data_IF_833806057335
#
_entry.id   IF_833806057335
#
_cell.length_a   1.000
_cell.length_b   1.000
_cell.length_c   1.000
_cell.angle_alpha   90.00
_cell.angle_beta   90.00
_cell.angle_gamma   90.00
#
_symmetry.space_group_name_H-M   'P 1'
#
loop_
_entity.id
_entity.type
_entity.pdbx_description
1 polymer ?
#
# COMPACT_ATOMS: atom_id res chain seq x y z
N UNK A 1 62.96 21.59 13.23
CA UNK A 1 62.29 20.61 12.46
C UNK A 1 61.47 19.97 13.34
N UNK A 2 59.86 20.55 13.50
CA UNK A 2 59.37 19.90 14.18
C UNK A 2 57.74 19.15 13.30
N UNK A 3 58.07 17.59 13.18
CA UNK A 3 57.07 17.17 12.12
C UNK A 3 56.08 17.17 12.68
N UNK A 4 54.45 17.46 11.82
CA UNK A 4 53.33 17.64 12.56
C UNK A 4 52.84 16.30 12.44
N UNK A 5 53.06 15.81 14.14
CA UNK A 5 51.86 14.27 14.39
C UNK A 5 50.34 14.13 13.78
N UNK A 6 50.67 13.79 12.64
CA UNK A 6 49.18 13.22 12.12
C UNK A 6 48.51 12.25 13.10
N UNK A 7 47.68 12.88 13.63
CA UNK A 7 46.86 12.11 14.57
C UNK A 7 45.65 11.67 13.45
N UNK A 8 46.04 9.84 13.79
CA UNK A 8 45.11 8.71 13.11
C UNK A 8 44.01 9.01 13.90
N UNK A 9 42.86 9.71 13.05
CA UNK A 9 41.68 9.18 13.88
C UNK A 9 41.15 7.82 13.93
N UNK A 10 40.42 7.20 14.23
CA UNK A 10 39.90 6.03 14.03
C UNK A 10 38.54 6.19 13.19
N UNK A 11 38.40 5.17 11.98
CA UNK A 11 37.30 6.25 10.88
C UNK A 11 35.80 5.87 11.70
N UNK A 12 35.44 6.92 11.45
CA UNK A 12 33.82 6.89 12.36
C UNK A 12 32.56 6.07 11.09
N UNK A 13 31.79 5.32 12.11
CA UNK A 13 30.33 4.87 11.43
C UNK A 13 29.30 6.00 11.44
N UNK A 14 29.31 6.31 9.75
CA UNK A 14 28.35 7.59 9.56
C UNK A 14 26.79 7.23 9.64
N UNK A 15 26.08 8.11 10.10
CA UNK A 15 24.40 8.11 10.26
C UNK A 15 23.81 7.69 9.05
N UNK A 16 22.86 7.40 8.84
CA UNK A 16 22.37 7.04 7.44
C UNK A 16 22.08 8.51 6.85
N UNK A 17 21.64 9.84 7.13
CA UNK A 17 21.18 11.01 6.84
C UNK A 17 22.80 11.69 6.14
N UNK A 18 23.75 11.25 7.13
CA UNK A 18 25.24 11.59 6.59
C UNK A 18 25.06 11.27 5.07
N UNK A 19 25.20 9.60 5.28
CA UNK A 19 25.29 9.48 4.21
C UNK A 19 24.47 9.59 2.52
N UNK A 20 23.19 10.00 2.55
CA UNK A 20 22.25 10.51 2.23
C UNK A 20 22.74 11.99 1.52
N UNK A 21 23.32 12.69 2.61
CA UNK A 21 23.82 14.16 2.32
C UNK A 21 25.40 14.01 1.32
N UNK A 22 26.44 13.40 1.83
CA UNK A 22 27.40 13.17 1.12
C UNK A 22 27.32 12.39 -0.29
N UNK A 23 25.97 11.52 -0.17
CA UNK A 23 26.16 10.93 -1.85
C UNK A 23 25.26 11.84 -2.59
N UNK A 24 24.50 12.95 -2.22
CA UNK A 24 23.96 13.85 -3.20
C UNK A 24 25.11 14.60 -3.65
N UNK A 25 25.98 15.56 -3.07
CA UNK A 25 27.23 16.63 -2.96
C UNK A 25 27.50 15.73 -4.45
N UNK A 26 28.13 14.24 -4.04
CA UNK A 26 29.24 13.39 -4.61
C UNK A 26 28.76 13.47 -6.26
N UNK A 27 27.26 13.04 -6.24
CA UNK A 27 26.36 12.83 -7.49
C UNK A 27 26.17 14.58 -8.14
N UNK A 28 26.00 15.52 -7.62
CA UNK A 28 25.99 16.59 -7.91
C UNK A 28 27.36 17.15 -8.67
N UNK A 29 28.55 16.54 -8.17
CA UNK A 29 29.38 17.05 -8.59
C UNK A 29 30.24 16.40 -9.57
N UNK A 30 29.28 15.25 -9.41
CA UNK A 30 29.86 14.19 -10.60
C UNK A 30 29.05 13.43 -11.17
N UNK A 31 28.14 13.18 -12.07
CA UNK A 31 27.26 13.07 -12.44
C UNK A 31 27.23 11.46 -12.89
N UNK A 32 29.02 10.90 -13.34
CA UNK A 32 29.68 9.82 -14.19
C UNK A 32 30.05 8.91 -13.15
N UNK A 33 29.83 9.01 -11.67
CA UNK A 33 31.02 8.01 -10.89
C UNK A 33 30.34 6.92 -10.96
N UNK A 34 30.78 6.13 -11.67
CA UNK A 34 30.69 4.64 -11.17
C UNK A 34 30.57 4.61 -9.51
N UNK A 35 29.33 3.24 -9.23
CA UNK A 35 29.15 3.01 -7.35
C UNK A 35 30.63 2.63 -6.55
N UNK A 36 31.78 1.74 -7.31
CA UNK A 36 32.59 1.92 -6.75
C UNK A 36 33.42 2.84 -6.33
N UNK A 37 33.24 4.00 -7.33
CA UNK A 37 34.69 5.38 -6.85
C UNK A 37 33.73 6.38 -6.09
N UNK A 38 32.39 6.13 -5.80
CA UNK A 38 31.37 7.07 -5.30
C UNK A 38 32.07 6.71 -3.76
N UNK A 39 31.92 5.16 -3.51
CA UNK A 39 32.61 4.60 -2.15
C UNK A 39 33.35 4.85 -1.63
N UNK A 40 34.56 4.88 -2.46
CA UNK A 40 35.89 4.97 -2.44
C UNK A 40 36.38 6.43 -1.91
N UNK A 41 35.30 7.11 -2.64
CA UNK A 41 35.52 9.02 -2.33
C UNK A 41 34.91 8.97 -1.01
N UNK A 42 33.45 8.33 -0.55
CA UNK A 42 32.86 8.89 0.89
C UNK A 42 34.00 8.23 1.86
N UNK A 43 34.48 7.00 1.38
CA UNK A 43 35.36 6.66 3.05
C UNK A 43 36.83 7.65 2.42
N UNK A 44 37.09 8.04 1.63
CA UNK A 44 38.37 8.64 1.71
C UNK A 44 38.13 10.48 2.13
N UNK A 45 36.90 10.89 2.18
CA UNK A 45 37.02 11.88 1.96
C UNK A 45 36.35 12.34 3.59
N UNK A 46 35.53 11.71 4.00
CA UNK A 46 34.96 11.72 5.96
C UNK A 46 35.72 10.70 6.56
N UNK A 47 36.64 9.60 6.50
CA UNK A 47 37.02 8.73 7.26
C UNK A 47 35.73 7.66 7.77
N UNK A 48 35.30 7.71 6.77
CA UNK A 48 34.11 6.36 7.04
C UNK A 48 34.10 4.69 6.71
N UNK A 49 33.82 4.27 7.44
CA UNK A 49 33.77 2.78 7.68
C UNK A 49 31.95 2.37 6.90
N UNK A 50 32.13 2.29 5.59
CA UNK A 50 31.28 2.33 5.01
C UNK A 50 30.98 1.09 4.02
N UNK A 51 29.81 0.10 4.05
CA UNK A 51 30.12 -1.21 3.16
C UNK A 51 29.32 -0.67 2.04
N UNK A 52 29.53 -1.58 1.03
CA UNK A 52 29.46 -1.49 -0.15
C UNK A 52 27.64 -1.70 -0.38
N UNK A 53 27.17 -3.17 0.31
CA UNK A 53 25.65 -3.13 0.89
C UNK A 53 25.04 -1.95 0.89
N UNK A 54 25.72 -1.55 2.47
CA UNK A 54 25.18 -0.05 2.46
C UNK A 54 24.86 1.11 1.40
N UNK A 55 26.09 1.27 0.56
CA UNK A 55 25.83 2.40 -0.77
C UNK A 55 24.81 1.64 -1.23
N UNK A 56 24.73 0.65 -1.93
CA UNK A 56 23.53 -0.40 -2.28
C UNK A 56 22.34 0.06 -2.70
N UNK A 57 22.15 0.04 -1.04
CA UNK A 57 20.74 0.23 -0.34
C UNK A 57 20.29 1.92 -0.85
N UNK A 58 20.97 2.42 -0.53
CA UNK A 58 20.99 4.43 -0.84
C UNK A 58 20.84 5.17 -2.25
N UNK A 59 21.58 4.25 -2.83
CA UNK A 59 21.36 4.15 -4.31
C UNK A 59 20.18 3.82 -4.80
N UNK A 60 19.75 2.62 -4.38
CA UNK A 60 18.71 2.04 -5.45
C UNK A 60 16.89 3.08 -4.37
N UNK A 61 17.45 3.72 -3.28
CA UNK A 61 16.75 4.11 -3.00
C UNK A 61 16.47 5.83 -3.07
N UNK A 62 17.38 6.51 -3.89
CA UNK A 62 17.27 7.70 -4.87
C UNK A 62 16.72 7.22 -6.22
N UNK A 63 16.92 6.36 -7.11
CA UNK A 63 16.79 5.88 -8.06
C UNK A 63 15.18 5.72 -7.85
N UNK A 64 14.47 4.81 -7.33
CA UNK A 64 12.87 5.47 -6.53
C UNK A 64 12.62 6.47 -6.22
N UNK A 65 12.98 7.21 -6.10
CA UNK A 65 12.37 8.46 -5.44
C UNK A 65 12.47 9.17 -6.58
N UNK A 66 13.43 9.39 -7.62
CA UNK A 66 13.36 10.03 -9.28
C UNK A 66 12.60 9.23 -9.78
N UNK A 67 12.34 8.07 -10.17
CA UNK A 67 11.42 8.17 -10.72
C UNK A 67 9.79 8.10 -10.34
N UNK A 68 9.59 8.32 -8.91
CA UNK A 68 8.53 8.86 -8.38
C UNK A 68 8.11 10.10 -8.98
N UNK A 69 8.82 11.33 -8.73
CA UNK A 69 9.08 12.18 -8.82
C UNK A 69 8.69 12.54 -10.84
N UNK A 70 9.73 12.00 -11.40
CA UNK A 70 9.52 11.85 -12.93
C UNK A 70 8.41 11.67 -13.46
N UNK A 71 7.00 10.82 -12.54
CA UNK A 71 6.26 10.25 -12.91
C UNK A 71 4.91 11.26 -12.92
N UNK A 72 5.12 12.04 -12.30
CA UNK A 72 4.48 13.47 -11.75
C UNK A 72 5.04 15.35 -12.80
N UNK A 73 5.43 15.34 -13.21
CA UNK A 73 5.58 15.98 -14.18
C UNK A 73 5.48 15.95 -15.79
N UNK A 74 3.89 15.35 -16.11
CA UNK A 74 3.21 15.34 -17.50
C UNK A 74 2.97 16.71 -17.70
N UNK A 75 3.95 17.44 -18.33
CA UNK A 75 3.63 18.87 -18.94
C UNK A 75 1.87 18.86 -19.75
N UNK A 76 1.13 19.08 -19.51
CA UNK A 76 -0.37 19.88 -19.79
C UNK A 76 -0.28 20.77 -20.87
N UNK A 77 0.29 20.44 -22.22
CA UNK A 77 0.47 21.25 -22.75
C UNK A 77 -0.51 22.22 -23.49
N UNK A 78 -0.48 23.42 -22.91
CA UNK A 78 -1.77 24.07 -23.97
C UNK A 78 -1.25 24.70 -25.13
N UNK A 79 -2.01 24.07 -26.06
CA UNK A 79 -1.33 24.99 -27.76
C UNK A 79 -1.73 26.57 -27.34
N UNK A 80 -0.99 27.08 -27.70
CA UNK A 80 -1.25 28.55 -27.99
C UNK A 80 -0.92 28.30 -29.65
N UNK A 81 -1.42 28.87 -30.58
CA UNK A 81 -1.13 29.12 -32.01
C UNK A 81 -0.79 30.54 -32.36
N UNK A 82 0.93 30.69 -32.79
CA UNK A 82 0.84 31.46 -33.87
C UNK A 82 1.83 31.10 -34.61
N UNK A 83 1.71 31.47 -36.20
CA UNK A 83 2.21 31.41 -37.52
C UNK A 83 4.04 31.40 -37.64
N UNK A 84 3.87 30.49 -38.28
CA UNK A 84 4.94 30.48 -39.51
C UNK A 84 6.52 30.96 -39.44
N UNK A 85 7.34 29.54 -39.57
CA UNK A 85 8.63 29.43 -40.64
C UNK A 85 8.64 28.28 -41.43
N UNK A 86 9.31 27.97 -42.46
CA UNK A 86 9.33 27.23 -43.38
C UNK A 86 9.91 25.60 -43.26
N UNK A 87 9.64 24.63 -43.24
CA UNK A 87 9.59 23.76 -42.98
C UNK A 87 10.82 22.66 -43.25
N UNK A 88 11.76 22.30 -42.33
CA UNK A 88 13.23 21.75 -42.54
C UNK A 88 12.36 20.31 -43.02
N UNK A 89 13.25 19.53 -43.45
CA UNK A 89 13.02 17.98 -43.65
C UNK A 89 13.03 17.37 -42.78
N UNK A 90 11.85 16.64 -41.93
CA UNK A 90 11.56 15.93 -40.68
C UNK A 90 12.01 14.66 -40.98
N UNK A 91 13.12 14.26 -39.95
CA UNK A 91 14.05 13.33 -39.96
C UNK A 91 12.92 12.19 -40.14
N UNK A 92 13.26 10.93 -40.64
CA UNK A 92 12.47 9.71 -40.88
C UNK A 92 12.25 9.41 -39.27
N UNK A 93 11.06 9.05 -38.99
CA UNK A 93 10.45 8.73 -37.53
C UNK A 93 12.07 7.25 -37.71
N UNK A 94 12.63 7.24 -36.84
CA UNK A 94 13.39 6.49 -36.26
C UNK A 94 12.95 5.01 -35.93
N UNK A 95 13.40 3.88 -36.25
CA UNK A 95 12.55 3.01 -36.11
C UNK A 95 12.39 2.51 -34.68
N UNK A 96 11.15 1.87 -34.21
CA UNK A 96 10.74 1.94 -33.03
C UNK A 96 11.55 1.10 -32.29
N UNK A 97 11.99 1.52 -30.97
CA UNK A 97 13.09 0.61 -30.27
C UNK A 97 12.37 -0.74 -29.61
N UNK A 98 12.98 -1.85 -29.91
CA UNK A 98 12.50 -3.22 -29.91
C UNK A 98 12.95 -2.88 -28.30
N UNK A 99 12.02 -3.22 -27.08
CA UNK A 99 12.40 -3.15 -25.78
C UNK A 99 12.59 -4.70 -25.31
N UNK A 100 14.00 -4.88 -24.36
CA UNK A 100 14.25 -6.04 -23.77
C UNK A 100 13.85 -5.63 -22.45
N UNK A 101 13.16 -6.66 -22.13
CA UNK A 101 12.48 -7.20 -20.89
C UNK A 101 13.46 -7.52 -20.01
N UNK A 102 13.22 -7.08 -18.76
CA UNK A 102 13.82 -7.59 -17.23
C UNK A 102 13.59 -8.83 -16.95
N UNK A 103 14.34 -9.42 -16.29
CA UNK A 103 14.40 -11.07 -16.29
C UNK A 103 12.53 -11.11 -15.18
N UNK A 104 12.72 -10.41 -14.62
CA UNK A 104 11.27 -10.37 -13.68
C UNK A 104 9.97 -10.29 -14.56
N UNK A 105 9.59 -9.48 -15.57
CA UNK A 105 8.62 -9.29 -16.27
C UNK A 105 8.21 -10.23 -17.02
N UNK A 106 9.34 -11.04 -17.86
CA UNK A 106 9.30 -12.41 -18.29
C UNK A 106 9.31 -12.92 -17.32
N UNK A 107 9.42 -13.53 -16.09
CA UNK A 107 8.99 -14.62 -14.82
C UNK A 107 7.44 -14.39 -14.95
N UNK A 108 6.99 -12.95 -14.88
CA UNK A 108 5.97 -12.47 -14.76
C UNK A 108 4.63 -12.84 -15.64
N UNK A 109 5.04 -12.89 -16.79
CA UNK A 109 4.12 -13.26 -18.12
C UNK A 109 4.26 -14.76 -18.62
N UNK A 110 5.51 -15.61 -17.91
CA UNK A 110 4.80 -16.82 -17.79
C UNK A 110 4.45 -16.90 -16.80
N UNK A 111 4.08 -16.71 -16.00
CA UNK A 111 3.45 -17.11 -15.18
C UNK A 111 1.86 -17.35 -15.78
N UNK A 112 1.34 -15.64 -16.02
CA UNK A 112 0.27 -15.94 -16.76
C UNK A 112 0.21 -16.34 -17.90
N UNK A 113 0.81 -16.67 -19.12
CA UNK A 113 0.57 -17.52 -19.82
C UNK A 113 0.35 -18.94 -19.44
N UNK A 114 1.01 -19.56 -18.58
CA UNK A 114 1.04 -20.65 -17.61
C UNK A 114 0.01 -20.69 -17.45
N UNK A 115 -0.63 -19.82 -16.69
CA UNK A 115 -2.47 -20.40 -15.79
C UNK A 115 -3.48 -20.14 -17.00
N UNK A 116 -3.49 -19.42 -18.30
CA UNK A 116 -3.86 -19.11 -19.15
C UNK A 116 -3.97 -20.90 -20.04
N UNK A 117 -2.67 -21.13 -20.14
CA UNK A 117 -2.81 -22.41 -20.80
C UNK A 117 -1.27 -23.02 -20.90
N UNK A 118 -1.62 -23.97 -20.01
CA UNK A 118 -0.64 -24.97 -19.12
C UNK A 118 -0.03 -25.71 -19.99
N UNK A 119 -0.22 -26.13 -20.99
CA UNK A 119 0.07 -26.85 -22.25
C UNK A 119 1.28 -25.92 -23.19
N UNK A 120 1.00 -25.04 -23.23
CA UNK A 120 1.84 -23.80 -24.20
C UNK A 120 3.64 -24.53 -24.06
N UNK A 121 4.46 -25.19 -25.29
CA UNK A 121 5.15 -25.25 -25.53
C UNK A 121 6.29 -24.11 -25.66
N UNK A 122 7.70 -24.28 -25.13
CA UNK A 122 8.19 -23.41 -25.25
C UNK A 122 8.60 -22.20 -26.71
N UNK A 123 8.35 -22.72 -27.54
CA UNK A 123 8.52 -22.21 -28.66
C UNK A 123 7.20 -21.27 -28.75
N UNK A 124 6.13 -21.90 -28.45
CA UNK A 124 4.93 -20.92 -28.61
C UNK A 124 4.89 -19.60 -27.75
N UNK A 125 5.52 -20.12 -26.14
CA UNK A 125 5.76 -19.16 -25.15
C UNK A 125 6.64 -17.87 -25.79
N UNK A 126 7.40 -18.49 -26.38
CA UNK A 126 8.32 -17.33 -27.11
C UNK A 126 7.86 -16.93 -28.45
N UNK A 127 7.07 -16.67 -29.23
CA UNK A 127 6.58 -16.24 -30.74
C UNK A 127 5.18 -15.28 -29.61
N UNK A 128 4.56 -16.06 -28.57
CA UNK A 128 3.67 -15.18 -27.94
C UNK A 128 4.55 -13.70 -27.04
N UNK A 129 5.29 -14.00 -26.45
CA UNK A 129 5.92 -13.14 -25.71
C UNK A 129 6.53 -11.96 -26.78
N UNK A 130 7.46 -12.57 -28.20
CA UNK A 130 7.51 -11.87 -29.15
C UNK A 130 6.32 -10.98 -29.75
N UNK A 131 5.13 -11.52 -30.01
CA UNK A 131 3.99 -10.80 -30.91
C UNK A 131 3.39 -9.70 -29.89
N UNK A 132 2.74 -10.36 -28.61
CA UNK A 132 2.10 -9.82 -27.80
C UNK A 132 2.69 -8.30 -26.75
N UNK A 133 4.31 -8.92 -26.84
CA UNK A 133 4.31 -7.69 -25.59
C UNK A 133 5.88 -6.76 -26.68
N UNK A 134 5.74 -7.11 -28.22
CA UNK A 134 7.10 -7.14 -28.58
C UNK A 134 8.38 -6.86 -28.35
N UNK A 135 8.62 -7.69 -27.27
CA UNK A 135 9.87 -8.08 -26.34
C UNK A 135 11.24 -8.36 -28.15
N UNK A 136 12.16 -8.24 -27.72
CA UNK A 136 13.54 -9.09 -28.13
C UNK A 136 13.69 -9.94 -27.38
N UNK A 137 13.08 -10.42 -27.31
CA UNK A 137 13.79 -12.53 -26.51
C UNK A 137 14.51 -13.28 -27.42
N UNK A 138 15.64 -13.22 -26.75
CA UNK A 138 16.27 -14.49 -27.24
C UNK A 138 15.34 -16.10 -26.77
N UNK A 139 15.26 -17.11 -27.36
CA UNK A 139 15.50 -18.90 -26.81
C UNK A 139 16.48 -18.97 -25.75
N UNK A 140 17.60 -18.65 -25.52
CA UNK A 140 18.82 -18.94 -24.72
C UNK A 140 18.02 -18.50 -23.25
N UNK A 141 17.83 -17.49 -23.19
CA UNK A 141 16.82 -16.33 -22.19
C UNK A 141 15.81 -16.85 -21.81
N UNK A 142 14.76 -17.42 -22.68
CA UNK A 142 13.99 -18.02 -22.05
C UNK A 142 13.63 -19.26 -21.60
N UNK A 143 15.14 -19.80 -21.87
CA UNK A 143 14.96 -21.18 -21.41
C UNK A 143 15.72 -21.11 -20.21
N UNK A 144 17.10 -20.06 -19.96
CA UNK A 144 17.72 -20.11 -18.32
C UNK A 144 16.27 -19.52 -17.20
N UNK A 145 15.60 -18.50 -17.52
CA UNK A 145 14.44 -18.24 -16.49
C UNK A 145 13.49 -19.27 -16.64
N UNK A 146 13.24 -20.15 -17.28
CA UNK A 146 12.08 -21.37 -17.51
C UNK A 146 12.54 -22.33 -16.37
N UNK A 147 14.14 -22.87 -16.97
CA UNK A 147 14.70 -23.63 -15.96
C UNK A 147 15.23 -23.14 -14.21
N UNK A 148 15.43 -21.81 -14.17
CA UNK A 148 16.05 -21.46 -12.66
C UNK A 148 14.53 -21.20 -11.94
N UNK A 149 13.22 -20.94 -12.55
CA UNK A 149 12.57 -21.39 -11.40
C UNK A 149 11.59 -22.53 -11.33
N UNK A 150 11.29 -23.29 -12.88
CA UNK A 150 10.72 -24.49 -12.86
C UNK A 150 11.34 -25.54 -12.56
N UNK A 151 12.49 -25.77 -12.41
CA UNK A 151 14.03 -26.76 -12.71
C UNK A 151 13.78 -27.22 -14.53
N UNK A 152 15.15 -28.05 -14.55
CA UNK A 152 15.23 -29.10 -16.00
C UNK A 152 13.37 -29.25 -16.09
N UNK A 153 12.59 -29.05 -17.24
CA UNK A 153 11.71 -29.89 -17.85
C UNK A 153 11.78 -31.11 -18.07
N UNK A 154 12.96 -31.57 -18.52
CA UNK A 154 13.67 -33.00 -18.71
C UNK A 154 13.49 -34.07 -17.42
N UNK A 155 13.26 -33.24 -16.08
CA UNK A 155 12.81 -33.96 -14.75
C UNK A 155 11.54 -34.38 -14.37
N UNK A 156 10.70 -33.71 -15.08
CA UNK A 156 9.10 -33.88 -14.49
C UNK A 156 8.70 -35.57 -14.98
N UNK A 157 8.00 -35.91 -14.53
CA UNK A 157 7.24 -36.99 -14.85
C UNK A 157 5.97 -36.89 -16.10
N UNK A 158 6.49 -37.65 -17.40
CA UNK A 158 5.64 -37.41 -18.43
C UNK A 158 3.68 -37.26 -17.89
N UNK A 159 3.07 -36.29 -17.86
CA UNK A 159 2.10 -36.43 -17.91
C UNK A 159 1.49 -37.27 -19.36
N UNK A 160 0.80 -38.19 -19.83
CA UNK A 160 0.37 -39.10 -20.82
C UNK A 160 -0.62 -38.45 -21.38
N UNK A 161 -0.78 -37.98 -22.83
CA UNK A 161 -1.54 -37.45 -23.17
C UNK A 161 -2.73 -38.18 -24.36
N UNK A 162 -3.67 -37.82 -23.19
CA UNK A 162 -5.13 -38.97 -23.44
C UNK A 162 -5.22 -37.44 -24.87
N UNK A 163 -6.02 -38.28 -25.86
CA UNK A 163 -6.35 -37.66 -27.06
C UNK A 163 -7.24 -36.90 -27.01
N UNK A 164 -7.28 -35.46 -27.96
CA UNK A 164 -8.51 -34.14 -27.69
C UNK A 164 -9.32 -34.92 -28.21
N UNK A 165 -10.41 -34.69 -27.01
CA UNK A 165 -12.14 -34.42 -27.28
C UNK A 165 -12.11 -33.01 -27.74
N UNK A 166 -13.15 -33.09 -29.47
CA UNK A 166 -13.36 -31.97 -29.86
C UNK A 166 -13.53 -30.67 -28.96
N UNK A 167 -13.05 -29.59 -29.66
CA UNK A 167 -13.27 -27.91 -28.51
C UNK A 167 -14.57 -27.71 -28.59
N UNK A 168 -15.27 -26.93 -27.22
CA UNK A 168 -16.41 -26.58 -27.63
C UNK A 168 -15.95 -24.99 -27.92
N UNK A 169 -16.58 -24.08 -28.55
CA UNK A 169 -16.32 -23.23 -28.93
C UNK A 169 -17.65 -22.22 -28.01
N UNK A 170 -16.95 -21.10 -27.06
CA UNK A 170 -18.02 -20.79 -26.34
C UNK A 170 -18.26 -19.43 -26.95
N UNK A 171 -19.20 -19.54 -27.26
CA UNK A 171 -19.95 -18.01 -28.34
C UNK A 171 -20.87 -17.34 -26.97
N UNK A 172 -20.64 -15.88 -26.87
CA UNK A 172 -21.76 -15.25 -26.26
C UNK A 172 -22.40 -14.34 -27.12
N UNK A 173 -24.00 -14.38 -27.50
CA UNK A 173 -24.88 -13.52 -27.87
C UNK A 173 -25.37 -13.13 -26.97
N UNK A 174 -25.36 -11.26 -27.41
CA UNK A 174 -25.86 -10.42 -26.72
C UNK A 174 -27.40 -10.65 -26.56
N UNK A 175 -28.07 -9.78 -26.07
CA UNK A 175 -29.80 -9.51 -26.70
C UNK A 175 -29.72 -8.52 -27.68
N UNK A 176 -28.67 -8.55 -28.29
CA UNK A 176 -29.29 -7.84 -29.83
C UNK A 176 -29.14 -8.72 -31.15
N UNK A 177 -28.68 -9.71 -30.67
CA UNK A 177 -28.24 -11.11 -31.51
C UNK A 177 -26.79 -10.91 -32.16
N UNK A 178 -25.55 -10.01 -31.75
CA UNK A 178 -24.57 -9.94 -32.05
C UNK A 178 -23.97 -10.96 -31.27
N UNK A 179 -22.77 -11.67 -31.72
CA UNK A 179 -21.33 -12.13 -31.37
C UNK A 179 -20.16 -11.36 -31.47
N UNK A 180 -19.78 -11.43 -30.08
CA UNK A 180 -18.15 -10.25 -30.13
C UNK A 180 -17.15 -11.69 -29.22
N UNK A 181 -16.27 -11.25 -29.88
CA UNK A 181 -14.97 -12.13 -29.65
C UNK A 181 -14.67 -10.72 -28.60
N UNK A 182 -13.94 -11.47 -27.06
CA UNK A 182 -13.45 -10.45 -26.71
C UNK A 182 -11.44 -10.48 -26.99
N UNK A 183 -11.65 -8.90 -27.71
CA UNK A 183 -10.12 -8.66 -27.96
C UNK A 183 -10.08 -7.52 -27.65
N UNK A 184 -8.92 -7.36 -26.86
CA UNK A 184 -8.16 -5.97 -25.76
C UNK A 184 -8.05 -6.41 -24.45
N UNK A 185 -6.57 -6.85 -24.06
CA UNK A 185 -6.39 -6.69 -22.57
C UNK A 185 -5.17 -5.24 -22.66
N UNK A 186 -5.65 -4.40 -22.18
CA UNK A 186 -4.31 -3.20 -21.95
C UNK A 186 -3.40 -3.89 -20.74
N UNK A 187 -1.95 -3.28 -20.93
CA UNK A 187 -1.16 -3.59 -20.12
C UNK A 187 -1.45 -3.15 -18.67
N UNK A 188 -0.47 -3.52 -17.38
CA UNK A 188 -0.82 -3.20 -15.98
C UNK A 188 -0.19 -3.31 -15.59
N UNK A 189 0.42 -1.78 -14.92
CA UNK A 189 1.77 -1.32 -14.22
C UNK A 189 1.58 -1.89 -12.75
N UNK A 190 2.31 -1.88 -11.79
CA UNK A 190 2.36 -2.83 -10.71
C UNK A 190 1.38 -1.89 -9.65
N UNK A 191 0.88 -1.06 -9.78
CA UNK A 191 -0.30 -0.13 -9.47
C UNK A 191 -1.31 -1.35 -9.78
N UNK A 192 -1.63 -1.45 -11.22
CA UNK A 192 -2.60 -2.17 -11.55
C UNK A 192 -2.56 -3.55 -10.99
N UNK A 193 -1.47 -3.98 -10.57
CA UNK A 193 -1.44 -5.72 -10.52
C UNK A 193 -2.55 -5.08 -8.83
N UNK A 194 -1.36 -4.26 -7.94
CA UNK A 194 -2.08 -4.12 -6.48
C UNK A 194 -3.74 -3.71 -6.69
N UNK A 195 -4.06 -3.41 -7.64
CA UNK A 195 -5.31 -2.61 -7.68
C UNK A 195 -6.10 -4.31 -8.28
N UNK A 196 -5.76 -5.23 -8.97
CA UNK A 196 -6.32 -6.26 -9.44
C UNK A 196 -6.48 -7.18 -8.63
N UNK A 197 -5.30 -7.25 -7.18
CA UNK A 197 -5.24 -8.07 -6.09
C UNK A 197 -6.37 -7.66 -5.22
N UNK A 198 -6.71 -6.19 -5.15
CA UNK A 198 -7.51 -5.84 -4.29
C UNK A 198 -9.02 -6.14 -5.07
N UNK A 199 -9.32 -6.18 -5.90
CA UNK A 199 -10.49 -6.28 -6.23
C UNK A 199 -10.59 -7.87 -6.50
N UNK A 200 -9.76 -8.45 -6.61
CA UNK A 200 -10.38 -10.08 -6.34
C UNK A 200 -10.56 -10.04 -5.02
N UNK A 201 -9.89 -9.60 -3.91
CA UNK A 201 -10.35 -9.37 -2.07
C UNK A 201 -11.51 -8.77 -2.27
N UNK A 202 -12.30 -7.82 -2.70
CA UNK A 202 -13.28 -7.22 -2.92
C UNK A 202 -14.13 -8.40 -3.48
N UNK A 203 -14.50 -8.53 -4.47
CA UNK A 203 -14.95 -9.98 -4.77
C UNK A 203 -15.26 -10.99 -3.86
N UNK A 204 -14.10 -11.78 -3.13
CA UNK A 204 -14.16 -12.19 -1.96
C UNK A 204 -15.14 -11.64 -0.75
N UNK A 205 -15.40 -10.24 -0.58
CA UNK A 205 -16.78 -10.14 0.53
C UNK A 205 -17.75 -9.70 -0.02
N UNK A 206 -17.79 -9.81 -1.50
CA UNK A 206 -19.50 -9.98 -2.36
C UNK A 206 -20.09 -11.28 -1.30
N UNK A 207 -18.78 -12.16 -1.86
CA UNK A 207 -19.34 -13.84 -1.27
C UNK A 207 -19.43 -13.94 0.26
N UNK A 208 -19.46 -13.04 0.62
CA UNK A 208 -19.30 -12.90 2.45
C UNK A 208 -20.69 -13.46 3.46
N UNK A 209 -20.89 -14.92 3.88
CA UNK A 209 -22.09 -15.18 4.29
C UNK A 209 -22.94 -13.98 5.09
N UNK A 210 -24.40 -14.02 4.09
CA UNK A 210 -25.33 -12.78 4.60
C UNK A 210 -25.19 -13.10 6.23
N UNK A 211 -25.06 -13.98 6.75
CA UNK A 211 -25.52 -14.50 8.33
C UNK A 211 -24.27 -13.72 9.11
N UNK A 212 -23.26 -13.11 8.76
CA UNK A 212 -22.47 -12.61 9.67
C UNK A 212 -22.38 -11.39 9.43
N UNK A 213 -23.08 -10.70 8.85
CA UNK A 213 -23.49 -9.12 8.78
C UNK A 213 -23.92 -8.47 10.23
N UNK A 214 -23.38 -7.77 10.15
CA UNK A 214 -24.08 -6.93 11.58
C UNK A 214 -25.37 -6.77 11.55
N UNK A 215 -26.27 -7.11 12.51
CA UNK A 215 -27.80 -6.49 12.14
C UNK A 215 -27.72 -5.35 13.04
N UNK A 216 -28.74 -4.75 11.72
CA UNK A 216 -28.95 -3.10 11.97
C UNK A 216 -30.08 -2.91 13.13
N UNK A 217 -29.29 -2.16 14.42
CA UNK A 217 -29.73 -1.67 15.40
C UNK A 217 -31.36 -1.23 14.96
N UNK A 218 -32.34 -1.73 15.91
CA UNK A 218 -33.62 -1.60 15.41
C UNK A 218 -33.57 -0.37 15.55
N UNK A 219 -34.18 0.78 14.50
CA UNK A 219 -34.37 2.36 14.83
C UNK A 219 -34.54 2.63 16.13
N UNK A 220 -33.95 3.16 16.82
CA UNK A 220 -34.04 3.47 18.10
C UNK A 220 -35.57 4.55 18.05
N UNK A 221 -35.92 4.95 18.77
CA UNK A 221 -37.19 5.75 18.71
C UNK A 221 -36.73 6.88 19.89
N UNK A 222 -36.27 7.93 19.02
CA UNK A 222 -36.14 8.84 19.71
C UNK A 222 -36.56 9.46 21.37
N UNK A 223 -37.66 8.65 22.22
CA UNK A 223 -38.40 8.87 22.73
C UNK A 223 -38.72 8.57 24.38
N UNK A 224 -37.01 7.50 24.46
CA UNK A 224 -36.52 6.93 25.47
C UNK A 224 -35.44 6.64 26.35
N UNK A 225 -35.71 7.49 27.47
CA UNK A 225 -34.76 7.99 28.28
C UNK A 225 -33.98 6.62 29.07
N UNK A 226 -32.59 6.53 28.09
CA UNK A 226 -32.19 5.37 28.85
C UNK A 226 -31.12 5.53 30.18
N UNK A 227 -31.13 4.33 31.00
CA UNK A 227 -30.26 4.53 32.17
C UNK A 227 -29.16 4.57 32.02
N UNK A 228 -28.43 5.49 32.48
CA UNK A 228 -26.70 6.22 32.49
C UNK A 228 -26.39 4.61 33.35
N UNK A 229 -25.70 3.60 32.44
CA UNK A 229 -25.24 2.90 33.11
C UNK A 229 -23.65 2.58 33.64
N UNK A 230 -23.11 3.12 35.20
CA UNK A 230 -22.34 3.21 35.31
C UNK A 230 -20.83 2.44 35.00
N UNK A 231 -20.23 2.77 34.23
CA UNK A 231 -19.08 1.86 34.14
C UNK A 231 -18.32 1.71 34.93
N UNK A 232 -18.02 0.31 35.90
CA UNK A 232 -17.14 -0.17 36.99
C UNK A 232 -15.60 0.13 36.20
N UNK A 233 -14.71 0.47 37.00
CA UNK A 233 -13.32 1.20 36.34
C UNK A 233 -12.35 -0.32 36.81
N UNK A 234 -11.20 -0.20 36.05
CA UNK A 234 -10.73 -1.12 35.85
C UNK A 234 -9.11 -0.55 36.55
N UNK A 235 -8.68 -0.80 38.03
CA UNK A 235 -7.92 -0.39 38.09
C UNK A 235 -6.25 -0.74 37.70
N UNK A 236 -5.85 0.05 36.78
CA UNK A 236 -4.88 -0.58 36.20
C UNK A 236 -3.51 0.64 37.02
N UNK A 237 -2.61 0.33 37.96
CA UNK A 237 -1.50 1.24 38.81
C UNK A 237 -0.80 1.85 37.79
N UNK A 238 -0.68 1.99 37.16
CA UNK A 238 0.43 2.80 36.17
C UNK A 238 -0.08 4.63 36.38
N UNK A 239 0.45 5.14 36.47
CA UNK A 239 0.31 6.43 36.73
C UNK A 239 0.41 7.52 35.62
N UNK A 240 -0.48 7.04 34.93
CA UNK A 240 -0.69 7.78 33.78
C UNK A 240 -1.52 8.66 33.60
N UNK A 241 -1.89 9.93 34.00
CA UNK A 241 -3.12 10.92 33.88
C UNK A 241 -3.65 11.16 32.68
N UNK A 242 -3.65 9.96 32.53
CA UNK A 242 -4.60 9.95 30.82
C UNK A 242 -6.36 8.96 31.68
N UNK A 243 -6.41 9.55 32.36
CA UNK A 243 -8.11 9.45 32.41
C UNK A 243 -8.88 10.09 31.49
N UNK A 244 -9.56 8.90 30.80
CA UNK A 244 -10.50 9.45 29.58
C UNK A 244 -11.56 10.30 29.78
N UNK A 245 -11.29 11.63 30.48
CA UNK A 245 -11.78 12.66 31.18
C UNK A 245 -12.91 13.14 30.76
N UNK A 246 -14.13 12.58 30.74
CA UNK A 246 -15.32 12.90 29.89
C UNK A 246 -15.48 14.42 30.37
N UNK A 247 -15.12 14.75 31.05
CA UNK A 247 -15.04 16.22 31.82
C UNK A 247 -14.75 17.58 30.37
N UNK A 248 -13.73 16.08 29.62
CA UNK A 248 -13.11 17.84 28.34
C UNK A 248 -14.19 17.71 27.68
N UNK A 249 -14.65 18.73 26.69
CA UNK A 249 -15.72 18.62 25.65
C UNK A 249 -15.20 17.87 24.38
N UNK A 250 -15.94 17.69 23.80
CA UNK A 250 -15.92 16.78 22.68
C UNK A 250 -14.80 17.24 22.15
N UNK A 251 -14.01 16.71 21.08
CA UNK A 251 -12.61 17.28 20.30
C UNK A 251 -13.20 17.81 18.82
N UNK A 252 -12.80 19.18 18.94
CA UNK A 252 -13.07 20.11 18.05
C UNK A 252 -12.60 19.67 16.55
N UNK A 253 -13.39 19.17 15.61
CA UNK A 253 -13.26 18.95 14.13
C UNK A 253 -13.13 19.74 13.14
N UNK A 254 -12.18 19.70 12.41
CA UNK A 254 -12.39 21.12 11.10
C UNK A 254 -13.96 20.99 10.34
N UNK A 255 -13.90 22.12 9.56
CA UNK A 255 -15.11 22.17 8.91
C UNK A 255 -15.19 21.37 7.72
N UNK A 256 -14.13 20.63 7.41
CA UNK A 256 -14.29 19.18 6.28
C UNK A 256 -12.98 18.29 6.99
N UNK A 257 -13.15 17.49 7.71
CA UNK A 257 -12.91 16.53 8.50
C UNK A 257 -11.37 15.78 7.80
N UNK A 258 -12.62 15.34 6.38
CA UNK A 258 -12.14 14.27 5.11
C UNK A 258 -10.51 15.36 4.66
N UNK A 259 -11.00 16.32 3.98
CA UNK A 259 -10.01 17.20 3.00
C UNK A 259 -9.26 17.42 4.26
N UNK A 260 -9.03 17.82 5.62
CA UNK A 260 -8.18 18.42 6.86
C UNK A 260 -6.84 16.58 6.77
N UNK A 261 -7.50 15.79 6.34
CA UNK A 261 -6.82 14.56 6.98
C UNK A 261 -6.28 13.76 5.71
N UNK A 262 -6.71 14.39 4.30
CA UNK A 262 -5.95 14.44 3.13
C UNK A 262 -4.82 15.19 2.86
N UNK A 263 -4.66 16.41 3.64
CA UNK A 263 -4.19 17.50 3.60
C UNK A 263 -2.42 17.23 4.18
N UNK A 264 -2.97 16.83 5.68
CA UNK A 264 -2.59 16.00 6.92
C UNK A 264 -1.29 14.97 6.29
N UNK A 265 -2.20 13.91 5.05
CA UNK A 265 -1.22 12.74 4.99
C UNK A 265 -0.29 13.20 4.06
N UNK A 266 -0.70 13.98 3.38
CA UNK A 266 0.45 15.07 2.19
C UNK A 266 1.43 15.55 2.78
N UNK A 267 1.15 16.40 3.53
CA UNK A 267 2.17 17.32 4.17
C UNK A 267 3.23 17.20 5.53
N UNK A 268 2.61 15.99 6.17
CA UNK A 268 3.04 15.28 6.89
C UNK A 268 3.92 13.69 6.49
N UNK A 269 4.86 13.55 7.59
CA UNK A 269 5.47 12.44 7.68
C UNK A 269 3.87 11.39 8.34
N UNK A 270 3.49 11.61 8.77
CA UNK A 270 2.43 10.98 9.32
C UNK A 270 1.10 10.49 8.55
N UNK A 271 0.86 9.61 8.68
CA UNK A 271 -0.38 9.07 7.71
C UNK A 271 -1.59 9.70 7.84
N UNK A 272 -2.17 9.34 9.47
CA UNK A 272 -3.55 9.46 10.21
C UNK A 272 -3.25 10.77 11.00
N UNK A 273 -4.39 11.50 11.11
CA UNK A 273 -4.48 12.67 12.05
C UNK A 273 -5.91 11.71 13.28
N UNK A 274 -5.76 12.13 14.34
CA UNK A 274 -6.92 11.47 15.70
C UNK A 274 -6.88 13.29 16.27
N UNK A 275 -7.82 13.21 15.99
CA UNK A 275 -8.52 14.90 17.17
C UNK A 275 -9.00 14.37 18.34
N UNK A 276 -8.49 14.77 19.37
CA UNK A 276 -8.42 14.29 21.04
C UNK A 276 -8.96 15.33 21.82
N UNK A 277 -9.23 14.94 22.38
CA UNK A 277 -10.11 16.10 23.49
C UNK A 277 -8.54 16.84 24.54
N UNK A 278 -8.96 17.78 25.00
CA UNK A 278 -8.50 19.38 25.52
C UNK A 278 -6.73 19.50 24.79
N UNK A 279 -5.74 19.76 24.85
CA UNK A 279 -4.36 20.06 24.72
C UNK A 279 -3.99 19.36 22.84
N UNK A 280 -4.48 18.10 23.20
CA UNK A 280 -3.76 17.19 21.98
C UNK A 280 -4.17 16.96 20.87
N UNK A 281 -3.69 16.92 19.76
CA UNK A 281 -4.00 15.83 18.68
C UNK A 281 -2.78 14.64 18.68
N UNK A 282 -3.08 14.13 17.64
CA UNK A 282 -1.96 12.78 17.63
C UNK A 282 -2.07 11.91 16.37
N UNK A 283 -0.91 12.02 15.49
CA UNK A 283 -0.58 11.71 14.62
C UNK A 283 -0.16 10.79 14.59
N UNK A 284 -0.88 10.06 13.45
CA UNK A 284 -0.19 8.16 13.30
C UNK A 284 0.63 7.51 12.28
N UNK A 285 1.73 7.21 12.29
CA UNK A 285 2.71 6.68 11.45
C UNK A 285 2.04 4.94 11.70
N UNK A 286 1.57 4.36 10.50
CA UNK A 286 1.37 2.84 10.65
C UNK A 286 2.44 2.49 10.07
N UNK A 287 2.86 1.02 10.01
CA UNK A 287 3.86 0.30 8.71
C UNK A 287 3.60 0.77 7.44
N UNK A 288 4.88 0.92 6.93
CA UNK A 288 4.94 0.69 5.61
C UNK A 288 3.60 -0.04 4.85
N UNK A 289 3.54 -1.06 5.30
CA UNK A 289 2.69 -1.72 4.32
C UNK A 289 1.45 -1.57 4.84
N UNK A 290 0.79 -1.24 5.56
CA UNK A 290 -0.42 -0.61 6.20
C UNK A 290 -0.51 1.24 5.30
N UNK A 291 0.44 1.51 5.91
CA UNK A 291 0.15 2.96 5.04
C UNK A 291 -0.29 3.18 3.44
N UNK A 292 0.99 2.11 2.71
CA UNK A 292 0.38 1.80 1.07
C UNK A 292 -1.29 1.49 1.01
N UNK A 293 -1.55 0.59 1.93
CA UNK A 293 -3.10 -0.48 2.15
C UNK A 293 -3.76 0.97 2.37
N UNK A 294 -3.96 2.02 3.48
CA UNK A 294 -4.70 2.95 3.99
C UNK A 294 -4.97 4.27 2.64
N UNK A 295 -3.60 3.98 2.15
CA UNK A 295 -3.34 5.31 0.84
C UNK A 295 -4.53 4.45 -0.07
N UNK A 296 -4.01 3.42 -0.59
CA UNK A 296 -5.33 3.12 -1.78
C UNK A 296 -6.48 3.04 -1.10
N UNK A 297 -6.80 2.78 -0.07
CA UNK A 297 -8.29 2.88 0.45
C UNK A 297 -8.61 4.12 0.56
N UNK A 298 -8.11 5.19 0.81
CA UNK A 298 -8.29 6.69 0.99
C UNK A 298 -8.44 7.17 -0.42
N UNK A 299 -7.78 6.46 -1.78
CA UNK A 299 -7.94 6.69 -2.83
C UNK A 299 -9.12 6.56 -3.64
N UNK A 300 -10.06 5.26 -3.52
CA UNK A 300 -10.93 4.58 -3.38
C UNK A 300 -12.14 5.70 -2.84
N UNK A 301 -12.36 5.69 -1.62
CA UNK A 301 -13.02 6.14 -0.88
C UNK A 301 -12.89 7.45 -1.61
N UNK A 302 -12.28 8.36 -1.63
CA UNK A 302 -12.06 9.75 -2.05
C UNK A 302 -13.19 9.51 -3.32
N UNK A 303 -13.37 8.51 -4.25
CA UNK A 303 -13.51 8.74 -5.63
C UNK A 303 -15.35 8.27 -5.17
N UNK A 304 -15.89 7.28 -4.25
CA UNK A 304 -17.27 7.28 -4.18
C UNK A 304 -17.69 8.06 -3.01
N UNK A 305 -16.86 8.89 -1.97
CA UNK A 305 -17.79 10.36 -1.26
C UNK A 305 -17.28 11.61 -2.04
N UNK A 306 -16.68 11.67 -3.10
CA UNK A 306 -16.88 13.16 -4.09
C UNK A 306 -18.27 12.66 -4.90
N UNK A 307 -18.36 11.62 -4.94
CA UNK A 307 -19.94 11.83 -5.67
C UNK A 307 -21.41 11.77 -4.73
N UNK A 308 -21.00 10.66 -3.58
CA UNK A 308 -22.30 10.80 -2.63
C UNK A 308 -21.74 10.38 -1.36
N UNK A 309 -21.35 11.26 -0.16
CA UNK A 309 -21.36 10.66 0.67
C UNK A 309 -22.77 10.11 1.46
N UNK A 310 -22.78 8.76 2.12
CA UNK A 310 -23.41 7.48 2.59
C UNK A 310 -24.67 8.67 3.41
N UNK A 311 -25.57 8.91 2.78
CA UNK A 311 -26.93 9.49 4.07
C UNK A 311 -28.00 8.63 4.59
N UNK A 312 -28.22 7.73 3.41
CA UNK A 312 -29.35 6.59 4.11
C UNK A 312 -28.72 5.79 4.98
N UNK A 313 -29.34 4.65 6.14
CA UNK A 313 -29.22 4.44 6.85
C UNK A 313 -28.63 2.96 6.19
N UNK A 314 -29.09 2.56 4.68
CA UNK A 314 -28.48 1.40 3.99
C UNK A 314 -27.27 1.28 3.29
N UNK A 315 -27.17 2.51 3.47
CA UNK A 315 -25.84 3.62 2.27
C UNK A 315 -24.97 3.27 3.61
N UNK A 316 -24.85 3.95 4.37
CA UNK A 316 -24.40 3.74 5.63
C UNK A 316 -23.80 2.36 6.29
N UNK A 317 -24.70 1.72 6.11
CA UNK A 317 -24.01 0.00 6.47
C UNK A 317 -23.88 -0.60 5.28
N UNK A 318 -24.19 -0.52 4.06
CA UNK A 318 -23.70 -1.10 2.97
C UNK A 318 -22.03 -0.48 2.87
N UNK A 319 -21.77 1.00 3.21
CA UNK A 319 -20.46 1.29 3.30
C UNK A 319 -19.36 0.85 4.60
N UNK A 320 -20.16 0.81 6.04
CA UNK A 320 -19.71 0.10 7.02
C UNK A 320 -19.23 -1.19 6.70
N UNK A 321 -20.23 -2.33 5.92
CA UNK A 321 -19.33 -3.46 5.51
C UNK A 321 -18.20 -3.62 4.21
N UNK A 322 -17.59 -2.45 3.91
CA UNK A 322 -16.84 -2.31 2.80
C UNK A 322 -14.93 -2.75 3.50
N UNK A 323 -14.63 -3.34 3.14
CA UNK A 323 -13.22 -4.25 3.82
C UNK A 323 -12.71 -2.79 3.94
N UNK A 324 -12.14 -1.51 3.22
CA UNK A 324 -11.65 -1.05 2.94
C UNK A 324 -11.60 0.17 4.60
N UNK A 325 -13.11 0.02 4.46
CA UNK A 325 -13.70 1.11 5.99
C UNK A 325 -13.53 0.11 7.04
N UNK A 326 -13.28 -0.78 6.98
CA UNK A 326 -13.50 -1.60 7.99
C UNK A 326 -11.84 -2.16 8.68
N UNK A 327 -11.05 -2.18 7.98
CA UNK A 327 -9.34 -1.87 8.06
C UNK A 327 -9.57 -0.77 8.65
N UNK A 328 -9.68 0.18 8.03
CA UNK A 328 -9.17 1.75 8.46
C UNK A 328 -10.02 2.15 9.85
N UNK A 329 -11.25 1.46 10.47
CA UNK A 329 -11.79 1.61 11.41
C UNK A 329 -10.73 1.35 12.51
N UNK A 330 -10.21 -0.31 12.20
CA UNK A 330 -9.07 -0.88 12.98
C UNK A 330 -8.00 -0.42 13.53
N UNK A 331 -7.98 0.29 12.06
CA UNK A 331 -6.44 1.33 13.17
C UNK A 331 -6.50 2.74 13.96
N UNK A 332 -7.99 3.05 13.46
CA UNK A 332 -8.32 4.06 14.32
C UNK A 332 -8.39 3.82 15.50
N UNK A 333 -9.12 2.49 15.26
CA UNK A 333 -9.55 2.11 16.63
C UNK A 333 -7.85 1.62 17.54
N UNK A 334 -7.27 0.92 17.15
CA UNK A 334 -6.05 0.54 17.80
C UNK A 334 -5.37 2.24 18.00
N UNK A 335 -4.91 3.17 17.12
CA UNK A 335 -4.36 4.35 17.43
C UNK A 335 -5.13 5.34 18.61
N UNK A 336 -5.99 4.54 18.55
CA UNK A 336 -7.06 5.64 19.81
C UNK A 336 -6.65 5.40 20.79
N UNK A 337 -6.89 3.65 21.05
CA UNK A 337 -6.72 2.97 22.36
C UNK A 337 -5.29 3.86 22.84
N UNK A 338 -3.90 3.16 22.05
CA UNK A 338 -2.56 3.81 22.45
C UNK A 338 -3.02 5.79 23.09
N UNK A 339 -3.55 6.64 22.24
CA UNK A 339 -3.97 7.80 22.48
C UNK A 339 -4.84 7.96 23.90
N UNK A 340 -5.79 7.46 24.12
CA UNK A 340 -6.17 7.48 25.39
C UNK A 340 -7.49 8.29 25.13
N UNK A 341 -8.31 7.94 23.61
CA UNK A 341 -9.40 8.88 22.91
C UNK A 341 -10.66 7.79 22.93
N UNK A 342 -11.40 8.03 23.37
CA UNK A 342 -12.92 7.62 23.37
C UNK A 342 -12.73 6.75 22.37
N UNK A 343 -13.46 5.87 22.34
CA UNK A 343 -14.17 4.90 21.29
C UNK A 343 -15.89 5.82 20.79
N UNK A 344 -16.62 6.27 21.64
CA UNK A 344 -17.42 7.36 20.67
C UNK A 344 -16.82 8.89 20.14
N UNK A 345 -15.81 9.36 20.74
CA UNK A 345 -15.16 10.40 19.64
C UNK A 345 -14.11 10.03 18.24
N UNK A 346 -13.77 8.25 18.04
CA UNK A 346 -13.41 8.07 16.78
C UNK A 346 -14.52 8.06 16.15
N UNK A 347 -15.82 7.22 16.82
CA UNK A 347 -17.06 6.88 16.17
C UNK A 347 -17.30 8.69 15.29
N UNK A 348 -17.16 9.48 16.36
CA UNK A 348 -18.16 11.21 15.32
C UNK A 348 -16.79 11.61 14.42
N UNK A 349 -15.37 11.40 14.49
CA UNK A 349 -14.49 11.64 13.91
C UNK A 349 -14.87 10.98 12.36
N UNK A 350 -14.70 10.12 12.66
CA UNK A 350 -15.13 8.99 11.07
C UNK A 350 -16.29 9.09 10.48
N UNK A 351 -17.43 9.15 11.52
CA UNK A 351 -18.67 9.74 10.90
C UNK A 351 -18.29 11.59 10.03
N UNK A 352 -17.41 12.26 10.74
CA UNK A 352 -17.42 13.82 10.27
C UNK A 352 -16.64 13.29 8.36
N UNK A 353 -15.47 12.00 8.22
CA UNK A 353 -14.64 12.23 7.53
C UNK A 353 -15.71 11.03 6.61
N UNK A 354 -15.93 10.06 7.03
CA UNK A 354 -16.87 9.50 5.71
C UNK A 354 -18.21 8.83 5.68
N UNK A 355 -18.89 9.75 6.74
CA UNK A 355 -20.30 9.74 6.52
C UNK A 355 -21.15 8.48 7.28
N UNK A 356 -20.13 8.08 7.88
CA UNK A 356 -20.51 6.56 8.94
C UNK A 356 -19.81 6.32 10.00
N UNK A 357 -20.59 6.53 10.94
CA UNK A 357 -20.34 5.60 12.83
C UNK A 357 -20.27 4.72 13.08
N UNK A 358 -18.90 4.13 12.64
CA UNK A 358 -18.79 2.47 12.68
C UNK A 358 -18.95 2.06 13.98
N UNK A 359 -19.17 2.98 15.00
CA UNK A 359 -19.16 2.31 15.97
C UNK A 359 -20.62 1.65 16.50
N UNK A 360 -21.31 2.04 15.27
CA UNK A 360 -22.75 1.70 15.67
C UNK A 360 -23.06 0.48 14.93
N UNK A 361 -22.05 -0.16 13.92
CA UNK A 361 -22.14 -1.20 13.23
C UNK A 361 -21.49 -2.49 13.56
N UNK A 362 -20.50 -2.39 14.73
CA UNK A 362 -19.71 -2.89 15.29
C UNK A 362 -20.38 -3.51 16.65
N UNK A 363 -20.30 -4.47 16.68
CA UNK A 363 -20.73 -5.34 18.22
C UNK A 363 -19.40 -4.86 19.14
N UNK A 364 -20.11 -4.40 20.40
CA UNK A 364 -18.44 -3.72 21.26
C UNK A 364 -17.64 -4.94 21.80
N UNK A 365 -16.97 -4.78 21.75
CA UNK A 365 -15.66 -6.07 21.58
C UNK A 365 -15.65 -5.84 23.02
N UNK A 366 -15.82 -5.09 23.61
CA UNK A 366 -15.87 -5.46 25.36
C UNK A 366 -16.41 -6.46 26.17
N UNK A 367 -17.76 -6.88 25.37
CA UNK A 367 -18.78 -8.12 25.78
C UNK A 367 -18.84 -9.31 24.96
N UNK A 368 -18.15 -9.26 23.85
CA UNK A 368 -17.87 -10.60 23.51
C UNK A 368 -17.29 -11.69 24.40
N UNK A 369 -18.19 -12.57 25.23
CA UNK A 369 -17.30 -13.80 25.97
C UNK A 369 -16.30 -14.53 25.03
N UNK A 370 -15.19 -14.78 25.57
CA UNK A 370 -14.15 -14.84 24.62
C UNK A 370 -14.10 -15.77 23.62
N UNK A 371 -14.61 -16.94 24.01
CA UNK A 371 -14.30 -18.51 23.17
C UNK A 371 -15.29 -18.67 21.77
N UNK A 372 -16.06 -17.97 21.63
CA UNK A 372 -16.47 -18.60 20.29
C UNK A 372 -17.09 -17.79 19.16
N UNK A 373 -17.44 -16.48 19.10
CA UNK A 373 -17.38 -15.59 18.16
C UNK A 373 -16.44 -15.40 17.32
N UNK A 374 -15.01 -15.48 18.66
CA UNK A 374 -13.89 -14.89 18.16
C UNK A 374 -13.48 -15.70 17.14
N UNK A 375 -13.30 -17.53 17.03
CA UNK A 375 -13.49 -18.16 15.99
C UNK A 375 -13.29 -18.18 14.63
N UNK A 376 -15.12 -17.54 14.46
CA UNK A 376 -15.09 -17.72 13.15
C UNK A 376 -14.42 -15.96 12.49
N UNK A 377 -14.47 -14.96 12.89
CA UNK A 377 -13.83 -14.00 12.55
C UNK A 377 -12.15 -14.12 12.56
N UNK A 378 -12.09 -14.52 13.37
CA UNK A 378 -10.15 -15.33 13.81
C UNK A 378 -10.13 -15.86 12.50
N UNK A 379 -10.57 -16.75 11.87
CA UNK A 379 -10.78 -17.72 11.04
C UNK A 379 -10.90 -17.02 9.55
N UNK A 380 -11.83 -16.23 9.55
CA UNK A 380 -11.88 -15.18 8.41
C UNK A 380 -10.73 -13.92 8.34
N UNK A 381 -10.43 -13.07 9.28
CA UNK A 381 -9.12 -12.45 9.15
C UNK A 381 -7.67 -13.58 8.97
N UNK A 382 -7.69 -14.53 9.51
CA UNK A 382 -6.81 -15.39 8.62
C UNK A 382 -6.43 -15.90 7.47
N UNK A 383 -7.69 -15.86 6.86
CA UNK A 383 -7.94 -16.24 5.59
C UNK A 383 -7.53 -15.04 4.27
N UNK A 384 -8.11 -14.15 5.29
CA UNK A 384 -7.83 -12.69 4.71
C UNK A 384 -6.87 -12.43 4.46
N UNK A 385 -5.95 -12.86 5.83
CA UNK A 385 -4.03 -12.75 5.91
C UNK A 385 -3.37 -13.51 5.18
N UNK A 386 -3.74 -14.42 4.53
CA UNK A 386 -3.32 -15.62 3.85
C UNK A 386 -3.82 -15.54 2.31
N UNK A 387 -4.78 -14.99 1.79
CA UNK A 387 -5.09 -13.99 -0.06
C UNK A 387 -3.76 -13.29 0.34
N UNK A 388 -3.81 -12.17 1.64
CA UNK A 388 -2.74 -10.83 1.27
C UNK A 388 -1.48 -11.56 0.99
N UNK A 389 -1.31 -12.16 2.27
CA UNK A 389 -0.02 -13.15 2.17
C UNK A 389 0.58 -13.36 0.85
N UNK A 390 -0.19 -14.41 0.08
CA UNK A 390 0.21 -15.11 -1.15
C UNK A 390 0.17 -14.00 -2.36
N UNK A 391 -0.85 -12.88 -2.32
CA UNK A 391 -0.62 -11.97 -3.61
C UNK A 391 0.65 -11.20 -3.48
N UNK A 392 0.89 -10.70 -2.09
CA UNK A 392 2.18 -9.76 -1.61
C UNK A 392 3.67 -10.15 -1.37
N UNK A 393 3.81 -11.86 -1.36
CA UNK A 393 4.62 -12.13 -1.09
C UNK A 393 5.51 -12.06 -2.42
N UNK A 394 5.31 -11.67 -3.56
CA UNK A 394 6.04 -11.25 -4.88
C UNK A 394 6.13 -10.23 -4.33
N UNK A 395 5.34 -9.33 -3.96
CA UNK A 395 5.64 -7.65 -4.48
C UNK A 395 6.30 -7.06 -3.55
N UNK A 396 6.46 -7.38 -2.09
CA UNK A 396 7.43 -7.37 -1.67
C UNK A 396 8.78 -7.91 -1.15
N UNK A 397 8.89 -9.14 -2.13
CA UNK A 397 10.13 -9.60 -2.29
C UNK A 397 10.79 -8.88 -3.39
N UNK A 398 10.13 -8.12 -4.67
CA UNK A 398 10.18 -7.64 -5.64
C UNK A 398 10.91 -6.10 -5.19
N UNK A 399 9.92 -5.82 -4.12
CA UNK A 399 11.09 -4.41 -3.06
C UNK A 399 11.58 -4.45 -2.25
N UNK A 400 12.38 -5.50 -2.20
CA UNK A 400 13.72 -5.73 -0.98
C UNK A 400 13.46 -5.23 -0.03
N UNK A 401 12.22 -5.50 0.93
CA UNK A 401 12.22 -4.75 1.93
C UNK A 401 12.18 -6.39 3.05
N UNK A 402 12.98 -5.98 3.52
CA UNK A 402 13.49 -7.29 4.66
C UNK A 402 12.14 -7.01 5.83
N UNK A 403 11.15 -8.39 5.84
CA UNK A 403 10.41 -8.10 6.78
C UNK A 403 10.97 -7.56 8.18
N UNK A 404 10.64 -6.61 9.08
CA UNK A 404 11.05 -6.09 10.27
C UNK A 404 10.22 -6.35 11.36
N UNK A 405 8.78 -7.44 10.90
CA UNK A 405 7.99 -7.47 11.88
C UNK A 405 7.20 -8.46 11.66
N UNK A 406 7.13 -9.02 13.01
CA UNK A 406 6.60 -9.88 13.61
C UNK A 406 5.00 -9.89 14.39
N UNK A 407 4.07 -10.28 13.35
CA UNK A 407 2.36 -9.98 13.70
C UNK A 407 1.85 -10.39 15.45
N UNK A 408 2.40 -11.38 15.36
CA UNK A 408 2.49 -12.27 16.81
C UNK A 408 2.82 -11.11 17.92
N UNK A 409 4.34 -10.58 17.71
CA UNK A 409 4.83 -9.71 19.03
C UNK A 409 3.55 -8.44 18.75
N UNK A 410 3.35 -8.03 17.64
CA UNK A 410 2.75 -6.40 18.13
C UNK A 410 1.53 -6.49 17.58
N UNK A 411 0.98 -7.41 17.07
CA UNK A 411 -0.40 -7.43 16.81
C UNK A 411 -0.47 -6.84 15.17
N UNK A 412 -1.34 -6.82 14.59
CA UNK A 412 -1.98 -6.08 13.08
C UNK A 412 -1.32 -5.26 12.89
N UNK A 413 -1.51 -4.30 13.50
CA UNK A 413 -0.89 -2.85 13.42
C UNK A 413 0.02 -2.58 14.06
N UNK A 414 1.36 -2.40 13.34
CA UNK A 414 2.29 -1.67 13.50
C UNK A 414 1.82 -0.18 13.53
N UNK A 415 2.12 0.43 14.41
CA UNK A 415 1.73 2.01 14.79
C UNK A 415 2.57 2.98 15.87
N UNK A 416 2.86 3.97 15.00
CA UNK A 416 3.42 5.30 16.32
C UNK A 416 2.86 5.91 16.20
N UNK A 417 2.06 6.71 17.64
CA UNK A 417 1.24 7.88 17.83
C UNK A 417 2.17 8.65 18.56
N UNK A 418 2.01 10.13 17.82
CA UNK A 418 2.62 10.99 18.10
C UNK A 418 2.64 12.00 18.59
N UNK A 419 1.87 12.74 19.93
CA UNK A 419 1.86 13.69 20.29
C UNK A 419 1.55 15.29 19.26
N UNK A 420 0.55 16.33 19.11
CA UNK A 420 0.93 17.19 18.44
C UNK A 420 -0.12 18.09 19.15
N UNK A 421 0.92 19.58 19.45
CA UNK A 421 0.25 20.41 20.32
C UNK A 421 -1.04 21.03 19.46
N UNK A 422 -2.24 21.28 19.74
CA UNK A 422 -3.43 21.93 18.62
C UNK A 422 -2.77 23.09 18.74
N UNK A 423 -2.12 24.03 19.03
CA UNK A 423 -2.14 25.47 18.90
C UNK A 423 -1.01 25.48 17.91
N UNK A 424 0.16 24.73 17.99
CA UNK A 424 1.34 25.17 17.28
C UNK A 424 1.31 23.93 15.88
N UNK A 425 0.81 23.03 16.45
CA UNK A 425 0.54 21.62 15.02
C UNK A 425 2.07 21.08 15.34
N UNK A 426 2.97 21.50 16.53
CA UNK A 426 3.93 20.39 16.48
C UNK A 426 4.48 19.60 17.20
N UNK A 427 5.26 18.74 16.87
CA UNK A 427 5.52 17.31 16.98
C UNK A 427 5.66 16.97 19.00
N UNK A 428 5.19 16.63 19.86
CA UNK A 428 5.73 16.58 21.47
C UNK A 428 6.35 15.56 21.67
N UNK A 429 6.82 14.39 21.10
CA UNK A 429 6.85 13.45 21.19
C UNK A 429 6.14 11.69 21.23
N UNK A 430 6.65 10.71 20.66
CA UNK A 430 5.59 9.51 20.26
C UNK A 430 5.32 9.03 22.53
N UNK A 431 3.80 8.38 21.75
CA UNK A 431 3.79 7.49 22.84
C UNK A 431 3.96 6.30 23.19
N UNK A 432 4.76 5.65 23.74
CA UNK A 432 4.81 4.58 24.54
C UNK A 432 4.15 3.01 24.62
#
# INVERSE_FOLDING_TARGET
MTLPLSTTESPSVPTDDQVFKALNEIREASHTLGRSKILSRLRSENNWTLSDARLKRFINYQEAARHIHSQEEEPTTTTAVTATAAPTPTPAPAPPQQYEPFDMELVAALECLRMTDPGVSRPKVLARLQTEYRWNLSDKRLKKCMTTRYGDPSSLPAVSATKPQTKPELVFVDNSGRTRRLENQVHLSPVSMLTKLFNSVDKLYEEFPKECRPRIPPAVDSSSAVPETAAQGIDSADGNDHATDDSFPPPTLPADPYAAQMDYAQNSRRTIILYGRGKWNYGVTPNVDMGLYIKITHDRIAKDLRENKPRTPEEKLKFACYPGIMTLWELYEVAARKAAISRVDIGKQFEAEFGVDMSLYLPDRQNSSKSDENLELRNWENRRREVWREGKLPILRVMNIERPWEDHVHGQFALIVTRLDKNTGEECGDLS
#
